data_IF_865864218998
#
_entry.id   IF_865864218998
#
_cell.length_a   1.000
_cell.length_b   1.000
_cell.length_c   1.000
_cell.angle_alpha   90.00
_cell.angle_beta   90.00
_cell.angle_gamma   90.00
#
_symmetry.space_group_name_H-M   'P 1'
#
loop_
_entity.id
_entity.type
_entity.pdbx_description
1 polymer ?
#
# COMPACT_ATOMS: atom_id res chain seq x y z
N UNK A 1 -32.42 6.30 -26.56
CA UNK A 1 -32.32 5.01 -25.91
C UNK A 1 -30.87 4.26 -25.27
N UNK A 2 -30.35 4.44 -24.58
CA UNK A 2 -28.85 4.07 -23.60
C UNK A 2 -28.74 2.80 -24.12
N UNK A 3 -28.20 2.19 -24.98
CA UNK A 3 -28.31 0.61 -25.06
C UNK A 3 -27.21 0.76 -24.24
N UNK A 4 -27.71 0.05 -22.76
CA UNK A 4 -26.15 -0.66 -21.95
C UNK A 4 -25.62 -1.45 -22.35
N UNK A 5 -24.22 -0.98 -22.77
CA UNK A 5 -23.11 -2.52 -23.07
C UNK A 5 -23.23 -3.58 -22.24
N UNK A 6 -23.33 -4.55 -23.48
CA UNK A 6 -23.51 -6.24 -22.50
C UNK A 6 -21.97 -6.23 -22.38
N UNK A 7 -21.50 -7.43 -21.34
CA UNK A 7 -20.34 -8.25 -21.26
C UNK A 7 -19.26 -8.70 -22.63
N UNK A 8 -20.08 -8.93 -23.30
CA UNK A 8 -19.02 -9.32 -24.51
C UNK A 8 -18.56 -8.00 -24.90
N UNK A 9 -19.41 -7.02 -25.15
CA UNK A 9 -19.33 -5.86 -25.82
C UNK A 9 -17.99 -5.17 -25.34
N UNK A 10 -18.21 -5.07 -23.54
CA UNK A 10 -16.96 -4.54 -22.97
C UNK A 10 -15.76 -5.44 -23.08
N UNK A 11 -15.85 -6.57 -23.19
CA UNK A 11 -14.62 -7.51 -23.39
C UNK A 11 -13.65 -7.35 -24.63
N UNK A 12 -14.66 -6.78 -25.77
CA UNK A 12 -14.01 -6.46 -27.26
C UNK A 12 -13.45 -4.96 -26.60
N UNK A 13 -14.13 -3.99 -26.11
CA UNK A 13 -13.56 -2.96 -25.88
C UNK A 13 -12.28 -3.28 -24.85
N UNK A 14 -12.27 -3.42 -23.93
CA UNK A 14 -11.05 -4.03 -23.04
C UNK A 14 -10.22 -4.79 -23.54
N UNK A 15 -10.10 -5.50 -24.68
CA UNK A 15 -8.92 -5.85 -25.52
C UNK A 15 -8.60 -4.89 -26.43
N UNK A 16 -9.14 -3.78 -27.08
CA UNK A 16 -8.81 -3.21 -28.00
C UNK A 16 -8.29 -1.76 -27.33
N UNK A 17 -8.54 -1.52 -26.02
CA UNK A 17 -7.87 -0.71 -25.68
C UNK A 17 -6.49 -1.30 -24.62
N UNK A 18 -6.21 -2.65 -24.26
CA UNK A 18 -5.53 -3.23 -24.40
C UNK A 18 -3.99 -3.21 -25.48
N UNK A 19 -4.64 -3.06 -26.75
CA UNK A 19 -3.72 -3.37 -27.82
C UNK A 19 -3.29 -2.24 -28.29
N UNK A 20 -4.24 -0.66 -27.83
CA UNK A 20 -3.63 0.67 -28.38
C UNK A 20 -2.92 1.00 -27.41
N UNK A 21 -3.20 0.95 -25.71
CA UNK A 21 -2.04 0.87 -25.35
C UNK A 21 -0.72 0.68 -25.20
N UNK A 22 -0.40 -0.41 -25.67
CA UNK A 22 0.56 -1.02 -26.51
C UNK A 22 1.75 -0.82 -27.53
N UNK A 23 0.67 -0.58 -28.60
CA UNK A 23 1.10 -0.11 -29.17
C UNK A 23 1.19 1.48 -30.39
N UNK A 24 0.24 1.62 -29.60
CA UNK A 24 0.04 3.22 -30.07
C UNK A 24 0.55 4.60 -29.35
N UNK A 25 0.10 5.68 -30.16
CA UNK A 25 0.96 7.14 -30.12
C UNK A 25 0.28 7.91 -28.77
N UNK A 26 0.55 9.18 -28.35
CA UNK A 26 0.52 9.73 -26.89
C UNK A 26 -0.83 10.33 -26.94
N UNK A 27 -1.47 10.72 -28.21
CA UNK A 27 -3.18 10.81 -28.06
C UNK A 27 -4.01 9.94 -28.14
N UNK A 28 -3.94 8.88 -28.86
CA UNK A 28 -4.75 7.97 -28.62
C UNK A 28 -4.62 7.31 -27.10
N UNK A 29 -3.97 6.90 -26.56
CA UNK A 29 -3.70 6.79 -25.34
C UNK A 29 -4.40 7.64 -23.97
N UNK A 30 -4.83 9.13 -24.45
CA UNK A 30 -5.87 9.44 -23.74
C UNK A 30 -6.91 9.54 -23.72
N UNK A 31 -7.13 9.31 -25.25
CA UNK A 31 -8.94 8.45 -25.87
C UNK A 31 -8.95 7.40 -25.06
N UNK A 32 -7.83 6.31 -24.95
CA UNK A 32 -8.03 5.20 -24.53
C UNK A 32 -8.38 5.30 -23.00
N UNK A 33 -7.51 5.68 -21.71
CA UNK A 33 -7.65 6.57 -20.92
C UNK A 33 -9.40 7.10 -20.45
N UNK A 34 -10.14 8.29 -21.45
CA UNK A 34 -11.35 8.58 -20.95
C UNK A 34 -11.86 7.24 -21.16
N UNK A 35 -12.19 6.29 -22.39
CA UNK A 35 -13.35 5.33 -22.26
C UNK A 35 -12.64 4.45 -21.28
N UNK A 36 -12.04 4.01 -21.13
CA UNK A 36 -11.95 3.23 -19.63
C UNK A 36 -12.65 3.53 -18.22
N UNK A 37 -12.12 4.94 -17.98
CA UNK A 37 -13.02 6.22 -17.12
C UNK A 37 -14.49 5.89 -17.32
N UNK A 38 -15.12 5.39 -18.76
CA UNK A 38 -16.38 5.86 -18.67
C UNK A 38 -16.94 4.24 -18.19
N UNK A 39 -16.42 3.46 -19.00
CA UNK A 39 -16.59 2.44 -18.23
C UNK A 39 -16.43 1.30 -17.00
N UNK A 40 -15.59 1.66 -16.41
CA UNK A 40 -15.03 1.60 -15.19
C UNK A 40 -15.76 1.13 -14.01
N UNK A 41 -16.82 2.04 -14.33
CA UNK A 41 -18.37 1.83 -12.83
C UNK A 41 -18.90 0.68 -13.64
N UNK A 42 -18.63 -0.41 -14.27
CA UNK A 42 -20.17 -1.05 -14.92
C UNK A 42 -18.94 -2.34 -15.14
N UNK A 43 -17.37 -2.66 -14.41
CA UNK A 43 -16.68 -3.64 -15.21
C UNK A 43 -17.53 -4.89 -14.10
N UNK A 44 -17.31 -6.19 -14.79
CA UNK A 44 -17.25 -7.40 -13.78
C UNK A 44 -16.28 -6.87 -13.01
N UNK A 45 -15.90 -8.38 -11.87
CA UNK A 45 -14.55 -8.32 -11.43
C UNK A 45 -14.13 -9.40 -12.26
N UNK A 46 -14.34 -10.23 -13.31
CA UNK A 46 -13.54 -10.58 -14.48
C UNK A 46 -12.75 -9.72 -15.60
N UNK A 47 -13.57 -8.10 -16.13
CA UNK A 47 -12.77 -7.72 -16.32
C UNK A 47 -12.17 -6.30 -15.83
N UNK A 48 -11.94 -6.27 -14.62
CA UNK A 48 -11.50 -5.16 -13.58
C UNK A 48 -9.46 -5.86 -14.08
N UNK A 49 -9.26 -7.80 -14.71
CA UNK A 49 -7.95 -7.99 -14.70
C UNK A 49 -7.13 -7.33 -15.64
N UNK A 50 -8.13 -7.27 -17.13
CA UNK A 50 -7.97 -6.42 -18.34
C UNK A 50 -7.36 -5.02 -18.33
N UNK A 51 -8.62 -4.04 -17.25
CA UNK A 51 -8.70 -3.22 -17.01
C UNK A 51 -7.52 -2.50 -16.08
N UNK A 52 -7.16 -3.42 -15.64
CA UNK A 52 -6.03 -3.41 -14.28
C UNK A 52 -4.67 -3.43 -15.04
N UNK A 53 -4.58 -4.58 -16.64
CA UNK A 53 -3.26 -3.91 -17.44
C UNK A 53 -3.96 -3.46 -17.81
N UNK A 54 -4.52 -2.76 -18.46
CA UNK A 54 -4.49 -1.29 -18.85
C UNK A 54 -4.12 -0.74 -18.50
N UNK A 55 -3.98 0.09 -16.95
CA UNK A 55 -3.70 0.88 -16.24
C UNK A 55 -2.52 0.98 -15.75
N UNK A 56 -1.63 -0.54 -15.77
CA UNK A 56 0.09 -0.43 -15.57
C UNK A 56 0.61 -0.16 -16.80
N UNK A 57 0.55 -0.54 -18.05
CA UNK A 57 0.68 0.11 -19.28
C UNK A 57 0.51 1.68 -19.02
N UNK A 58 -0.24 2.29 -19.01
CA UNK A 58 -0.68 3.65 -18.79
C UNK A 58 -0.09 4.82 -17.83
N UNK A 59 0.44 3.94 -16.14
CA UNK A 59 1.08 4.26 -15.53
C UNK A 59 2.55 4.94 -16.12
N UNK A 60 3.19 3.83 -16.84
CA UNK A 60 4.34 3.85 -17.44
C UNK A 60 4.53 5.13 -18.48
N UNK A 61 3.60 5.93 -18.67
CA UNK A 61 3.56 6.50 -20.02
C UNK A 61 4.33 7.95 -19.77
N UNK A 62 4.78 8.37 -20.80
CA UNK A 62 5.92 9.69 -21.10
C UNK A 62 5.02 10.78 -19.91
N UNK A 63 3.83 10.75 -20.72
CA UNK A 63 2.82 12.35 -20.72
C UNK A 63 2.45 11.77 -19.58
N UNK A 64 2.56 13.02 -18.31
CA UNK A 64 1.51 13.06 -17.37
C UNK A 64 0.69 12.68 -17.10
N UNK A 65 -0.48 13.61 -17.73
CA UNK A 65 -1.75 13.93 -17.97
C UNK A 65 -2.29 12.33 -18.36
N UNK A 66 -1.77 11.25 -18.48
CA UNK A 66 -2.28 9.98 -18.78
C UNK A 66 -2.11 9.29 -17.65
N UNK A 67 -0.62 9.75 -16.76
CA UNK A 67 -0.57 8.70 -15.35
C UNK A 67 -1.52 9.15 -14.54
N UNK A 68 -1.75 10.50 -14.33
CA UNK A 68 -2.89 10.84 -13.32
C UNK A 68 -4.07 10.97 -13.95
N UNK A 69 -4.84 10.66 -15.10
CA UNK A 69 -6.14 9.95 -15.56
C UNK A 69 -5.68 8.54 -14.99
N UNK A 70 -5.10 8.04 -15.19
CA UNK A 70 -5.33 6.32 -14.94
C UNK A 70 -4.82 6.30 -13.20
N UNK A 71 -3.95 6.67 -12.40
CA UNK A 71 -4.78 7.32 -11.02
C UNK A 71 -5.96 7.16 -10.63
N UNK A 72 -6.67 8.16 -11.42
CA UNK A 72 -8.23 8.88 -10.77
C UNK A 72 -9.21 7.29 -11.55
N UNK A 73 -8.77 6.45 -12.49
CA UNK A 73 -9.39 5.75 -12.82
C UNK A 73 -9.25 4.61 -11.57
N UNK A 74 -7.97 4.23 -11.49
CA UNK A 74 -7.63 3.22 -10.09
C UNK A 74 -8.31 3.50 -9.15
N UNK A 75 -8.25 4.85 -8.48
CA UNK A 75 -9.55 5.25 -7.84
C UNK A 75 -10.74 4.49 -7.39
N UNK A 76 -10.98 5.08 -8.51
CA UNK A 76 -12.88 4.50 -9.26
C UNK A 76 -13.03 3.30 -8.61
N UNK A 77 -11.93 2.42 -9.31
CA UNK A 77 -12.42 0.76 -9.42
C UNK A 77 -11.61 0.25 -8.59
N UNK A 78 -10.78 0.89 -6.76
CA UNK A 78 -10.20 0.45 -6.04
C UNK A 78 -11.27 -0.23 -5.05
N UNK A 79 -12.55 0.15 -4.68
CA UNK A 79 -14.03 -0.45 -3.74
C UNK A 79 -13.92 -1.70 -4.78
N UNK A 80 -14.35 -1.53 -5.94
CA UNK A 80 -14.53 -3.19 -6.70
C UNK A 80 -13.75 -4.59 -7.21
N UNK A 81 -12.10 -4.11 -6.83
CA UNK A 81 -11.48 -5.17 -6.61
C UNK A 81 -11.32 -6.06 -5.47
N UNK A 82 -11.00 -7.78 -5.97
CA UNK A 82 -10.96 -8.66 -5.31
C UNK A 82 -9.75 -8.86 -4.14
N UNK A 83 -9.51 -9.45 -3.46
CA UNK A 83 -7.98 -9.54 -2.58
C UNK A 83 -7.16 -9.86 -4.02
N UNK A 84 -6.78 -10.38 -4.67
CA UNK A 84 -5.69 -11.33 -5.57
C UNK A 84 -5.48 -9.70 -6.72
N UNK A 85 -6.59 -9.10 -7.03
CA UNK A 85 -6.62 -7.91 -7.88
C UNK A 85 -5.71 -6.84 -7.09
N UNK A 86 -6.10 -6.45 -5.73
CA UNK A 86 -5.57 -5.71 -4.84
C UNK A 86 -3.83 -5.98 -4.94
N UNK A 87 -3.45 -7.36 -4.68
CA UNK A 87 -2.43 -7.74 -4.61
C UNK A 87 -1.35 -7.37 -5.30
N UNK A 88 -2.01 -7.85 -6.49
CA UNK A 88 -1.50 -7.41 -8.58
C UNK A 88 -0.69 -5.76 -8.05
N UNK A 89 -2.31 -5.31 -7.82
CA UNK A 89 -1.44 -3.66 -8.10
C UNK A 89 -0.68 -2.92 -7.07
N UNK A 90 -0.81 -3.78 -5.77
CA UNK A 90 -0.09 -3.33 -4.60
C UNK A 90 1.19 -3.68 -4.97
N UNK A 91 1.71 -5.06 -5.40
CA UNK A 91 3.22 -5.35 -6.10
C UNK A 91 3.26 -4.23 -7.84
N UNK A 92 2.56 -3.95 -7.89
CA UNK A 92 3.10 -3.04 -9.09
C UNK A 92 2.98 -1.31 -8.54
N UNK A 93 2.60 -1.00 -7.51
CA UNK A 93 2.47 0.26 -6.96
C UNK A 93 3.56 0.51 -6.39
N UNK A 94 4.27 -0.64 -5.64
CA UNK A 94 5.62 -0.88 -4.72
C UNK A 94 6.77 -0.85 -5.60
N UNK A 95 6.51 -1.43 -6.42
CA UNK A 95 7.50 -1.05 -7.46
C UNK A 95 7.74 0.46 -8.52
N UNK A 96 6.63 1.34 -8.89
CA UNK A 96 6.83 2.62 -8.99
C UNK A 96 6.98 3.60 -8.37
N UNK A 97 6.81 3.20 -6.61
CA UNK A 97 7.45 3.89 -5.35
C UNK A 97 8.82 3.79 -5.13
N UNK A 98 9.54 2.90 -5.46
CA UNK A 98 10.42 2.85 -5.29
C UNK A 98 11.30 3.21 -6.61
N UNK A 99 11.12 3.26 -8.05
CA UNK A 99 11.34 3.49 -9.18
C UNK A 99 12.16 5.09 -8.68
N UNK A 100 12.76 5.40 -9.57
CA UNK A 100 13.45 6.79 -9.69
C UNK A 100 13.00 7.70 -9.98
N UNK A 101 11.68 7.79 -11.05
CA UNK A 101 10.78 9.00 -10.89
C UNK A 101 9.63 9.24 -10.60
N UNK A 102 10.12 10.71 -10.04
CA UNK A 102 9.77 11.30 -9.15
C UNK A 102 7.85 11.63 -8.96
N UNK A 103 7.32 11.78 -10.83
CA UNK A 103 5.98 11.85 -10.72
C UNK A 103 5.43 10.48 -10.48
N UNK A 104 6.08 9.70 -10.98
CA UNK A 104 5.60 8.04 -11.01
C UNK A 104 5.11 8.03 -9.70
N UNK A 105 6.54 7.95 -8.55
CA UNK A 105 6.44 7.99 -7.59
C UNK A 105 5.09 8.58 -6.60
N UNK A 106 5.01 9.81 -6.53
CA UNK A 106 4.25 10.96 -6.01
C UNK A 106 2.49 10.08 -6.71
N UNK A 107 2.66 9.35 -7.83
CA UNK A 107 1.25 9.02 -8.12
C UNK A 107 0.95 7.46 -7.63
N UNK A 108 2.04 6.51 -7.28
CA UNK A 108 1.98 5.79 -6.85
C UNK A 108 1.87 5.87 -5.17
N UNK A 109 2.52 6.90 -4.88
CA UNK A 109 2.05 6.97 -3.16
C UNK A 109 0.36 7.41 -3.06
N UNK A 110 -0.31 8.14 -3.83
CA UNK A 110 -1.64 8.61 -4.11
C UNK A 110 -2.53 7.26 -4.20
N UNK A 111 -2.04 6.50 -4.91
CA UNK A 111 -2.50 4.94 -5.45
C UNK A 111 -2.43 4.05 -4.44
N UNK A 112 -1.22 3.92 -3.37
CA UNK A 112 -1.12 3.01 -2.47
C UNK A 112 -2.10 3.77 -1.17
N UNK A 113 -2.31 5.06 -0.88
CA UNK A 113 -3.23 5.33 -0.03
C UNK A 113 -4.53 5.29 -0.08
N UNK A 114 -5.44 4.92 -1.59
CA UNK A 114 -6.35 4.56 -2.10
C UNK A 114 -7.08 3.12 -1.93
N UNK A 115 -6.21 2.45 -1.33
CA UNK A 115 -5.39 0.69 -1.23
C UNK A 115 -5.07 0.20 -0.23
N UNK A 116 -4.54 1.44 0.82
CA UNK A 116 -4.14 0.83 1.59
C UNK A 116 -4.71 0.35 2.99
N UNK A 117 -6.54 0.53 3.24
CA UNK A 117 -7.53 0.11 4.10
C UNK A 117 -7.72 -1.86 3.18
N UNK A 118 -7.58 -1.81 1.69
CA UNK A 118 -7.89 -2.79 1.14
C UNK A 118 -6.33 -4.18 1.65
N UNK A 119 -5.39 -3.64 1.85
CA UNK A 119 -4.52 -4.55 2.45
C UNK A 119 -4.60 -5.83 3.25
N UNK A 120 -3.93 -7.00 2.74
CA UNK A 120 -3.85 -7.87 3.92
C UNK A 120 -2.64 -7.39 4.87
N UNK A 121 -2.19 -8.64 6.07
CA UNK A 121 -1.72 -8.69 6.93
C UNK A 121 0.09 -8.65 6.25
N UNK A 122 -0.08 -9.27 5.15
CA UNK A 122 1.41 -9.74 4.48
C UNK A 122 1.76 -8.13 3.50
N UNK A 123 1.16 -7.53 2.84
CA UNK A 123 0.86 -6.59 2.31
C UNK A 123 1.27 -5.54 3.06
N UNK A 124 0.40 -5.04 3.98
CA UNK A 124 0.85 -4.48 5.01
C UNK A 124 2.21 -4.49 5.63
N UNK A 125 2.68 -5.26 5.75
CA UNK A 125 3.95 -6.02 6.57
C UNK A 125 5.13 -5.68 5.71
N UNK A 126 4.87 -6.12 4.11
CA UNK A 126 6.12 -5.11 3.00
C UNK A 126 6.15 -4.13 3.14
N UNK A 127 4.54 -3.01 3.43
CA UNK A 127 4.38 -1.86 2.94
C UNK A 127 5.29 -1.51 4.09
N UNK A 128 4.93 -1.42 5.13
CA UNK A 128 5.85 -0.71 6.90
C UNK A 128 7.13 -1.12 6.24
N UNK A 129 7.73 -2.21 6.14
CA UNK A 129 9.12 -2.90 5.92
C UNK A 129 9.55 -1.49 4.67
N UNK A 130 9.49 -1.40 4.12
CA UNK A 130 9.64 -0.42 3.10
C UNK A 130 9.29 0.98 3.16
N UNK A 131 8.16 1.47 4.06
CA UNK A 131 8.10 2.92 4.30
C UNK A 131 8.58 3.14 5.70
N UNK A 132 8.77 2.60 6.68
CA UNK A 132 9.71 2.94 8.10
C UNK A 132 10.82 3.17 7.74
N UNK A 133 11.96 2.91 7.19
CA UNK A 133 13.74 2.97 6.84
C UNK A 133 13.57 4.30 6.03
N UNK A 134 12.30 4.30 5.16
CA UNK A 134 12.53 6.06 4.46
C UNK A 134 11.87 6.96 4.92
N UNK A 135 10.64 6.66 6.22
CA UNK A 135 10.32 7.70 6.79
C UNK A 135 11.21 8.21 7.88
N UNK A 136 12.12 7.20 8.60
CA UNK A 136 13.08 7.52 9.45
C UNK A 136 14.04 8.18 8.89
N UNK A 137 15.08 7.77 7.87
CA UNK A 137 15.86 8.54 7.86
C UNK A 137 16.35 9.10 6.05
N UNK A 138 14.91 9.28 5.49
CA UNK A 138 14.82 9.97 4.13
C UNK A 138 14.65 11.15 4.01
N UNK A 139 14.86 11.94 2.78
CA UNK A 139 14.35 13.04 2.64
C UNK A 139 12.69 13.38 3.05
N UNK A 140 12.53 15.46 3.14
CA UNK A 140 11.45 15.44 3.44
C UNK A 140 10.41 14.99 2.58
N UNK A 141 10.59 15.39 1.56
CA UNK A 141 9.82 14.84 0.09
C UNK A 141 9.07 13.23 -0.24
N UNK A 142 10.51 12.53 0.59
CA UNK A 142 9.37 11.13 0.27
C UNK A 142 9.28 11.14 1.79
N UNK A 143 8.90 11.69 2.83
CA UNK A 143 8.50 11.79 4.06
C UNK A 143 7.11 12.22 3.36
N UNK A 144 6.87 13.09 2.95
CA UNK A 144 5.79 13.77 2.75
C UNK A 144 4.91 12.73 1.97
N UNK A 145 5.14 12.16 1.06
CA UNK A 145 4.27 10.99 0.50
C UNK A 145 3.93 9.75 1.22
N UNK A 146 4.87 9.59 2.60
CA UNK A 146 4.80 8.27 2.46
C UNK A 146 3.91 8.32 3.85
N UNK A 147 3.38 9.93 4.52
CA UNK A 147 2.87 10.07 5.93
C UNK A 147 1.60 9.88 5.69
N UNK A 148 1.21 10.46 4.42
CA UNK A 148 -0.67 10.29 4.16
C UNK A 148 -0.58 8.73 4.31
N UNK A 149 0.11 7.37 3.54
CA UNK A 149 -0.58 6.40 3.54
C UNK A 149 -0.32 5.64 5.02
N UNK A 150 0.87 6.17 5.92
CA UNK A 150 0.67 5.37 7.24
C UNK A 150 -0.50 5.85 8.32
N UNK A 151 -0.70 6.97 7.74
CA UNK A 151 -2.11 7.84 8.55
C UNK A 151 -3.62 6.81 8.09
N UNK A 152 -3.45 6.23 6.99
CA UNK A 152 -4.73 6.01 7.37
C UNK A 152 -4.57 4.19 7.49
N UNK A 153 -3.84 3.92 8.01
CA UNK A 153 -3.52 2.46 8.74
C UNK A 153 -4.35 2.64 9.65
N UNK A 154 -5.16 2.14 10.13
CA UNK A 154 -6.25 2.01 11.62
C UNK A 154 -5.18 1.03 12.48
N UNK A 155 -5.45 1.56 13.89
CA UNK A 155 -4.88 0.45 15.30
C UNK A 155 -5.00 -0.69 14.95
N UNK A 156 -6.59 -1.04 14.68
CA UNK A 156 -6.07 -2.43 14.47
C UNK A 156 -5.22 -3.45 13.42
N UNK A 157 -5.04 -2.31 12.08
CA UNK A 157 -3.97 -2.86 11.51
C UNK A 157 -3.00 -2.78 11.86
N UNK A 158 -2.51 -2.09 12.58
CA UNK A 158 -1.19 -1.65 12.94
C UNK A 158 -0.96 -2.86 14.03
N UNK A 159 -1.94 -3.26 15.35
CA UNK A 159 -2.08 -4.37 15.95
C UNK A 159 -2.08 -5.88 15.26
N UNK A 160 -2.75 -5.76 14.03
CA UNK A 160 -2.48 -7.31 13.24
C UNK A 160 -0.66 -7.62 12.87
N UNK A 161 -0.13 -6.46 12.62
CA UNK A 161 1.33 -6.26 11.64
C UNK A 161 2.38 -6.78 12.91
N UNK A 162 1.61 -6.10 14.05
CA UNK A 162 3.05 -5.97 14.76
C UNK A 162 2.72 -7.44 15.76
N UNK A 163 1.92 -8.23 15.77
CA UNK A 163 1.46 -9.13 16.12
C UNK A 163 1.93 -10.26 15.81
N UNK A 164 1.75 -10.61 14.21
CA UNK A 164 2.10 -11.35 12.87
C UNK A 164 4.00 -10.76 13.11
N UNK A 165 4.31 -9.72 13.51
CA UNK A 165 5.90 -9.90 13.39
C UNK A 165 6.71 -10.33 14.58
N UNK A 166 6.02 -10.01 15.81
CA UNK A 166 5.89 -10.23 17.04
C UNK A 166 6.17 -12.19 16.65
N UNK A 167 5.02 -12.63 16.58
CA UNK A 167 4.96 -14.25 15.97
C UNK A 167 6.55 -14.85 14.85
N UNK A 168 6.40 -13.62 14.13
CA UNK A 168 7.88 -14.18 13.16
C UNK A 168 9.09 -14.29 13.29
N UNK A 169 9.25 -13.55 14.59
CA UNK A 169 10.58 -12.88 15.32
C UNK A 169 11.06 -14.15 16.02
N UNK A 170 9.94 -15.10 16.81
CA UNK A 170 10.39 -16.01 17.27
C UNK A 170 10.88 -17.26 16.53
N UNK A 171 10.75 -17.47 15.17
CA UNK A 171 11.40 -18.19 14.06
C UNK A 171 12.92 -18.33 14.05
N UNK A 172 13.18 -17.05 13.98
CA UNK A 172 14.95 -16.30 13.47
C UNK A 172 15.68 -16.29 14.51
N UNK A 173 16.36 -16.92 15.07
CA UNK A 173 17.51 -17.26 15.87
C UNK A 173 18.65 -15.98 15.71
N UNK A 174 18.49 -15.06 14.78
CA UNK A 174 19.27 -14.02 14.16
C UNK A 174 20.17 -12.71 14.58
N UNK A 175 20.80 -11.67 14.44
CA UNK A 175 21.07 -10.81 14.94
C UNK A 175 20.34 -9.06 14.10
N UNK A 176 19.28 -9.82 13.01
CA UNK A 176 19.14 -9.24 12.63
C UNK A 176 17.67 -8.35 12.83
N UNK A 177 17.16 -8.76 13.98
CA UNK A 177 15.59 -7.98 14.24
C UNK A 177 15.49 -6.95 14.89
N UNK A 178 16.60 -6.75 15.49
CA UNK A 178 16.95 -5.67 16.48
C UNK A 178 16.32 -4.16 15.50
N UNK A 179 16.88 -3.98 14.16
CA UNK A 179 16.57 -3.03 13.28
C UNK A 179 14.87 -2.90 12.59
N UNK A 180 14.29 -4.67 12.53
CA UNK A 180 13.39 -3.91 12.77
C UNK A 180 12.20 -3.94 13.65
N UNK A 181 12.36 -4.20 15.00
CA UNK A 181 12.21 -4.03 16.06
C UNK A 181 11.54 -2.57 16.25
N UNK A 182 13.62 -1.77 15.84
CA UNK A 182 13.28 -0.41 15.96
C UNK A 182 12.62 0.63 15.24
N UNK A 183 12.33 -0.17 13.87
CA UNK A 183 11.38 0.40 13.28
C UNK A 183 9.93 0.44 13.37
N UNK A 184 9.52 -0.53 13.97
CA UNK A 184 8.51 -1.05 14.61
C UNK A 184 7.91 0.09 15.61
N UNK A 185 8.93 0.25 16.71
CA UNK A 185 8.93 1.02 18.05
C UNK A 185 8.38 2.26 17.37
N UNK A 186 9.29 2.58 16.35
CA UNK A 186 9.05 3.90 15.68
C UNK A 186 8.00 4.19 15.06
N UNK A 187 7.28 2.97 14.23
CA UNK A 187 5.96 3.47 13.69
C UNK A 187 5.01 3.64 14.96
N UNK A 188 4.62 2.81 15.62
CA UNK A 188 3.74 2.93 16.49
C UNK A 188 3.67 4.15 17.06
N UNK A 189 5.19 4.59 17.57
CA UNK A 189 5.04 6.07 18.58
C UNK A 189 4.58 6.81 17.93
N UNK A 190 4.70 6.73 16.22
CA UNK A 190 4.63 8.20 15.43
C UNK A 190 3.20 7.91 14.72
N UNK A 191 2.53 6.95 14.62
CA UNK A 191 1.24 6.60 13.79
C UNK A 191 -0.30 6.01 15.27
N UNK A 192 0.42 5.28 15.82
CA UNK A 192 -0.55 4.58 17.26
C UNK A 192 0.23 4.47 17.67
N UNK A 193 0.69 5.70 18.88
CA UNK A 193 0.93 5.63 20.05
C UNK A 193 -0.14 5.16 21.53
N UNK A 194 -1.00 4.64 21.26
CA UNK A 194 -2.15 3.98 22.22
C UNK A 194 -2.40 2.30 22.25
N UNK A 195 -2.30 2.06 21.04
CA UNK A 195 -2.24 0.71 20.87
C UNK A 195 -1.93 0.25 22.33
N UNK A 196 -3.45 -0.61 22.97
CA UNK A 196 -2.95 -1.82 24.03
C UNK A 196 -2.54 -2.92 23.49
N UNK A 197 -2.08 -3.85 23.78
CA UNK A 197 -1.29 -5.28 23.46
C UNK A 197 -1.99 -6.26 24.47
N UNK A 198 -2.97 -6.62 24.82
CA UNK A 198 -3.46 -7.99 26.06
C UNK A 198 -2.31 -8.94 26.10
N UNK A 199 -1.51 -8.90 26.72
CA UNK A 199 -0.48 -10.15 27.01
C UNK A 199 -1.18 -11.10 27.67
N UNK A 200 -2.06 -10.95 28.02
CA UNK A 200 -2.93 -11.96 29.30
C UNK A 200 -3.66 -13.36 28.80
N UNK A 201 -3.76 -13.70 27.28
CA UNK A 201 -4.77 -15.01 26.84
C UNK A 201 -3.97 -15.79 27.00
N UNK A 202 -4.32 -16.50 27.96
CA UNK A 202 -4.29 -18.53 28.18
C UNK A 202 -4.93 -18.83 26.56
N UNK A 203 -5.01 -18.57 25.66
CA UNK A 203 -5.06 -18.68 24.32
C UNK A 203 -3.76 -18.86 23.50
N UNK A 204 -3.26 -20.47 23.01
CA UNK A 204 -2.76 -21.40 22.58
C UNK A 204 -1.75 -20.14 21.32
N UNK A 205 -1.84 -18.87 21.10
CA UNK A 205 -1.48 -17.67 20.87
C UNK A 205 -0.74 -16.50 21.35
N UNK A 206 0.36 -17.03 22.61
CA UNK A 206 0.81 -16.45 23.22
C UNK A 206 1.87 -15.58 22.69
N UNK A 207 2.05 -14.38 22.29
CA UNK A 207 2.72 -13.60 22.04
C UNK A 207 4.26 -13.70 22.94
N UNK A 208 5.60 -14.15 22.25
CA UNK A 208 6.32 -14.26 23.77
C UNK A 208 7.04 -12.98 23.87
N UNK A 209 6.95 -13.29 25.55
CA UNK A 209 7.35 -12.17 26.49
C UNK A 209 8.67 -11.48 26.35
N UNK A 210 9.48 -11.74 25.56
CA UNK A 210 10.88 -11.84 25.00
C UNK A 210 10.59 -10.37 24.11
N UNK A 211 10.02 -11.16 23.13
CA UNK A 211 10.20 -10.11 21.54
C UNK A 211 9.13 -9.04 21.68
N UNK A 212 8.04 -9.26 22.93
CA UNK A 212 7.07 -7.79 23.07
C UNK A 212 8.11 -6.91 24.06
N UNK A 213 8.98 -7.76 24.71
CA UNK A 213 10.16 -6.68 26.10
C UNK A 213 11.12 -6.19 25.00
N UNK A 214 11.47 -6.63 24.22
CA UNK A 214 12.51 -6.27 23.26
C UNK A 214 11.82 -4.82 22.45
N UNK A 215 10.62 -5.20 21.67
CA UNK A 215 9.88 -4.13 21.35
C UNK A 215 9.70 -2.94 22.22
N UNK A 216 9.51 -3.23 23.40
CA UNK A 216 8.92 -2.38 24.17
C UNK A 216 10.07 -1.50 24.73
N UNK A 217 11.35 -1.98 24.75
CA UNK A 217 12.66 -1.71 25.39
C UNK A 217 13.21 -0.26 23.94
N UNK A 218 13.08 -0.84 22.59
CA UNK A 218 12.90 0.31 21.43
C UNK A 218 11.95 0.87 21.64
N UNK A 219 10.56 1.11 22.19
CA UNK A 219 9.90 2.05 22.56
C UNK A 219 10.46 3.46 23.49
N UNK A 220 10.48 2.61 24.49
CA UNK A 220 11.69 3.29 25.91
C UNK A 220 12.17 3.85 25.49
N UNK A 221 13.56 3.76 24.72
CA UNK A 221 14.54 4.40 24.10
C UNK A 221 14.63 5.57 22.82
N UNK A 222 13.83 5.42 22.22
CA UNK A 222 12.89 5.94 21.64
C UNK A 222 12.43 7.58 22.19
N UNK A 223 11.68 7.01 23.00
CA UNK A 223 10.56 8.34 23.19
C UNK A 223 11.70 8.86 24.58
N UNK A 224 12.93 8.60 24.94
CA UNK A 224 14.37 9.04 25.57
C UNK A 224 14.81 9.84 23.86
N UNK A 225 15.07 9.36 23.11
CA UNK A 225 15.33 10.28 22.21
C UNK A 225 14.73 11.21 21.48
N UNK A 226 13.65 11.22 21.55
CA UNK A 226 12.71 12.57 21.37
C UNK A 226 12.55 13.09 22.38
N UNK A 227 13.10 12.89 23.40
CA UNK A 227 13.16 14.01 24.79
C UNK A 227 11.94 13.90 25.49
N UNK A 228 11.19 13.00 25.41
CA UNK A 228 9.83 13.00 26.18
C UNK A 228 10.19 11.78 27.47
N UNK A 229 10.11 12.30 28.53
CA UNK A 229 10.40 11.82 29.81
C UNK A 229 9.29 10.77 30.25
N UNK A 230 10.29 9.56 30.11
CA UNK A 230 9.11 8.11 31.01
C UNK A 230 8.70 8.43 32.60
N UNK A 231 7.54 9.03 32.58
CA UNK A 231 7.11 8.42 34.34
C UNK A 231 6.93 7.29 34.29
N UNK A 232 7.49 6.40 35.71
CA UNK A 232 7.25 5.22 35.47
C UNK A 232 6.13 5.84 36.12
N UNK A 233 4.83 5.06 36.60
CA UNK A 233 4.26 5.21 37.27
C UNK A 233 3.82 3.50 37.86
#
# INVERSE_FOLDING_TARGET
MSSRLNERQLDDILQSLTDEFNYSGGDVHSSCAEILRIISAKLSNRQLDSALQCLKYAFKHKKRNIRDSCAEILQKIATQMNEQQITNVFEFLMDGFNGVNGDVRDLCAKALLTIVRQLNDRELYLLLNNFLPKLKKGHWDIRDKINPVLSEISDEMWKCVTIALLQKNEQMKDSRDNNEMELLAFGLLTYSPLIQFDCDSDDDNTINSNAFNTLRDCCNRQIIEWGFSIRQE
#
